data_IF_880664941481
#
_entry.id   IF_880664941481
#
_cell.length_a   1.000
_cell.length_b   1.000
_cell.length_c   1.000
_cell.angle_alpha   90.00
_cell.angle_beta   90.00
_cell.angle_gamma   90.00
#
_symmetry.space_group_name_H-M   'P 1'
#
loop_
_entity.id
_entity.type
_entity.pdbx_description
1 polymer ?
#
# COMPACT_ATOMS: atom_id res chain seq x y z
N UNK A 1 -1.40 13.36 11.18
CA UNK A 1 -1.23 12.71 11.93
C UNK A 1 0.14 11.59 11.81
N UNK A 2 0.79 11.78 12.43
CA UNK A 2 2.14 10.94 11.89
C UNK A 2 1.90 9.32 11.57
N UNK A 3 2.29 9.58 10.39
CA UNK A 3 2.48 7.69 9.89
C UNK A 3 3.71 7.79 10.44
N UNK A 4 3.57 6.93 11.80
CA UNK A 4 5.07 6.30 12.37
C UNK A 4 5.55 5.05 10.93
N UNK A 5 6.59 5.13 11.25
CA UNK A 5 6.74 4.18 9.65
C UNK A 5 6.68 2.46 10.23
N UNK A 6 5.57 2.27 9.94
CA UNK A 6 4.92 0.19 9.69
C UNK A 6 5.90 -0.08 9.00
N UNK A 7 6.73 -1.05 10.03
CA UNK A 7 7.67 -2.09 9.17
C UNK A 7 7.09 -2.90 8.27
N UNK A 8 7.88 -3.42 6.97
CA UNK A 8 7.54 -3.88 6.21
C UNK A 8 6.70 -5.37 6.77
N UNK A 9 6.26 -5.80 7.59
CA UNK A 9 4.96 -7.06 8.06
C UNK A 9 4.16 -5.95 8.12
N UNK A 10 3.81 -5.20 8.77
CA UNK A 10 2.47 -4.10 9.06
C UNK A 10 2.40 -4.04 7.83
N UNK A 11 3.08 -3.74 6.74
CA UNK A 11 2.14 -3.09 5.33
C UNK A 11 1.98 -4.13 4.65
N UNK A 12 2.37 -5.47 4.40
CA UNK A 12 1.89 -6.71 4.35
C UNK A 12 0.46 -7.40 5.03
N UNK A 13 0.54 -7.06 6.01
CA UNK A 13 -0.59 -7.27 6.76
C UNK A 13 -1.73 -6.12 6.71
N UNK A 14 -1.74 -5.12 6.39
CA UNK A 14 -2.50 -4.22 5.83
C UNK A 14 -2.81 -4.73 4.27
N UNK A 15 -1.47 -4.41 3.49
CA UNK A 15 -2.33 -5.31 2.12
C UNK A 15 -2.94 -6.50 2.13
N UNK A 16 -2.63 -7.51 2.99
CA UNK A 16 -3.18 -9.00 3.10
C UNK A 16 -5.09 -8.59 3.48
N UNK A 17 -5.42 -7.37 4.32
CA UNK A 17 -6.72 -7.05 4.99
C UNK A 17 -6.99 -6.24 3.43
N UNK A 18 -6.36 -5.75 3.34
CA UNK A 18 -7.51 -4.69 1.90
C UNK A 18 -7.72 -5.74 0.79
N UNK A 19 -6.88 -6.77 0.55
CA UNK A 19 -7.00 -7.38 -0.39
C UNK A 19 -8.59 -8.43 -0.09
N UNK A 20 -8.44 -8.70 1.18
CA UNK A 20 -9.71 -9.29 1.74
C UNK A 20 -10.95 -8.57 1.81
N UNK A 21 -11.18 -7.65 1.57
CA UNK A 21 -12.31 -6.78 1.52
C UNK A 21 -12.55 -6.74 -0.06
N UNK A 22 -11.83 -6.41 -0.81
CA UNK A 22 -11.72 -6.33 -2.56
C UNK A 22 -12.18 -7.73 -2.57
N UNK A 23 -11.87 -8.80 -2.09
CA UNK A 23 -12.15 -10.50 -2.77
C UNK A 23 -13.63 -10.41 -2.15
N UNK A 24 -14.31 -10.11 -0.52
CA UNK A 24 -15.33 -9.73 -0.63
C UNK A 24 -16.77 -9.17 -1.32
N UNK A 25 -16.25 -8.04 -1.43
CA UNK A 25 -16.86 -6.95 -2.88
C UNK A 25 -17.03 -7.91 -4.14
N UNK A 26 -15.87 -8.71 -4.18
CA UNK A 26 -16.41 -9.66 -5.62
C UNK A 26 -17.26 -10.35 -5.52
N UNK A 27 -16.97 -10.96 -4.00
CA UNK A 27 -18.24 -12.49 -4.16
C UNK A 27 -19.66 -11.77 -4.00
N UNK A 28 -19.49 -10.56 -3.09
CA UNK A 28 -21.42 -10.14 -3.28
C UNK A 28 -21.65 -9.56 -4.34
N UNK A 29 -20.98 -9.40 -5.46
CA UNK A 29 -21.45 -9.05 -6.77
C UNK A 29 -21.40 -10.43 -7.34
N UNK A 30 -20.59 -11.46 -7.23
CA UNK A 30 -21.14 -12.61 -7.61
C UNK A 30 -22.19 -12.95 -7.49
N UNK A 31 -22.61 -13.15 -5.99
CA UNK A 31 -24.14 -14.02 -5.41
C UNK A 31 -25.25 -13.09 -6.50
N UNK A 32 -25.00 -11.46 -6.44
CA UNK A 32 -26.22 -10.64 -6.99
C UNK A 32 -26.28 -11.39 -8.51
N UNK A 33 -25.11 -11.46 -8.94
CA UNK A 33 -25.32 -12.20 -10.38
C UNK A 33 -25.89 -13.37 -10.36
N UNK A 34 -25.82 -14.64 -9.86
CA UNK A 34 -26.55 -16.42 -9.97
C UNK A 34 -27.96 -15.51 -9.24
N UNK A 35 -28.34 -14.71 -8.51
CA UNK A 35 -29.51 -14.46 -7.83
C UNK A 35 -29.85 -15.37 -6.30
N UNK A 36 -28.54 -15.21 -5.61
CA UNK A 36 -28.45 -15.74 -4.35
C UNK A 36 -28.33 -15.28 -3.59
N UNK A 37 -28.75 -14.00 -3.83
CA UNK A 37 -28.20 -13.28 -2.64
C UNK A 37 -29.37 -12.55 -1.77
N UNK A 38 -29.45 -12.97 -1.05
CA UNK A 38 -30.67 -12.57 0.59
C UNK A 38 -30.77 -11.26 1.09
N UNK A 39 -29.63 -10.30 0.05
CA UNK A 39 -29.19 -9.03 0.97
C UNK A 39 -29.98 -8.09 -0.26
N UNK A 40 -30.69 -6.69 0.36
CA UNK A 40 -31.57 -6.09 -0.54
C UNK A 40 -30.52 -5.01 -1.39
N UNK A 41 -29.19 -5.17 -1.66
CA UNK A 41 -28.48 -4.41 -2.36
C UNK A 41 -28.62 -4.79 -3.57
N UNK A 42 -28.74 -3.72 -5.08
CA UNK A 42 -28.54 -4.20 -6.07
C UNK A 42 -27.78 -4.33 -7.23
N UNK A 43 -27.41 -5.03 -8.54
CA UNK A 43 -26.72 -5.26 -9.13
C UNK A 43 -25.57 -3.70 -9.13
N UNK A 44 -26.83 -3.01 -9.27
CA UNK A 44 -25.53 -1.62 -9.42
C UNK A 44 -24.61 -1.24 -8.41
N UNK A 45 -25.38 -1.12 -6.89
CA UNK A 45 -24.53 -0.90 -5.94
C UNK A 45 -23.40 -1.64 -5.35
N UNK A 46 -23.60 -3.00 -6.00
CA UNK A 46 -22.61 -4.48 -5.32
C UNK A 46 -21.30 -3.82 -6.76
N UNK A 47 -21.93 -3.17 -7.66
CA UNK A 47 -20.78 -3.28 -8.64
C UNK A 47 -20.01 -2.08 -8.57
N UNK A 48 -20.58 -0.67 -8.10
CA UNK A 48 -20.08 0.45 -7.88
C UNK A 48 -19.10 0.65 -6.93
N UNK A 49 -19.85 -1.00 -5.55
CA UNK A 49 -18.73 -0.69 -4.33
C UNK A 49 -17.44 -1.71 -4.30
N UNK A 50 -17.36 -2.11 -5.50
CA UNK A 50 -16.26 -3.48 -6.18
C UNK A 50 -15.74 -2.26 -6.82
N UNK A 51 -15.81 -1.28 -7.61
CA UNK A 51 -15.44 -0.24 -8.09
C UNK A 51 -14.30 0.57 -7.24
N UNK A 52 -15.39 1.02 -6.60
CA UNK A 52 -14.67 1.93 -4.97
C UNK A 52 -13.56 1.44 -4.50
N UNK A 53 -13.83 0.11 -4.07
CA UNK A 53 -12.81 -1.24 -3.04
C UNK A 53 -11.21 -1.01 -4.05
N UNK A 54 -11.57 -1.55 -5.43
CA UNK A 54 -10.51 -1.42 -6.41
C UNK A 54 -9.74 -0.42 -6.65
N UNK A 55 -10.25 0.78 -6.76
CA UNK A 55 -9.75 2.24 -7.03
C UNK A 55 -9.23 2.55 -5.77
N UNK A 56 -9.32 2.40 -4.40
CA UNK A 56 -8.76 3.20 -2.79
C UNK A 56 -7.65 2.11 -2.54
N UNK A 57 -7.92 0.82 -2.92
CA UNK A 57 -6.94 -0.11 -2.57
C UNK A 57 -5.88 -0.01 -3.38
N UNK A 58 -5.89 0.29 -4.82
CA UNK A 58 -4.99 0.42 -5.90
C UNK A 58 -4.12 1.86 -6.05
N UNK A 59 -5.80 2.99 -5.53
CA UNK A 59 -4.11 4.28 -4.89
C UNK A 59 -3.50 3.90 -3.50
N UNK A 60 -4.21 3.24 -2.69
CA UNK A 60 -3.35 3.10 -1.14
C UNK A 60 -2.18 2.56 -1.39
N UNK A 61 -2.34 1.58 -2.11
CA UNK A 61 -0.64 1.00 -2.15
C UNK A 61 0.44 1.16 -3.23
N UNK A 62 -0.72 2.27 -4.29
CA UNK A 62 0.79 2.81 -4.83
C UNK A 62 1.15 3.94 -4.24
N UNK A 63 0.51 4.73 -3.58
CA UNK A 63 1.47 5.68 -2.35
C UNK A 63 1.92 4.85 -1.49
N UNK A 64 1.55 4.01 -0.81
CA UNK A 64 2.69 3.58 0.50
C UNK A 64 4.27 3.04 0.12
N UNK A 65 3.78 2.03 -1.64
CA UNK A 65 4.46 1.87 -2.45
C UNK A 65 6.19 3.18 -2.85
N UNK A 66 5.54 3.55 -3.40
CA UNK A 66 6.27 5.43 -3.55
C UNK A 66 6.86 5.77 -2.12
N UNK A 67 5.97 5.99 -1.20
CA UNK A 67 6.67 6.01 -0.33
C UNK A 67 8.22 5.47 0.45
N UNK A 68 8.36 4.28 0.55
CA UNK A 68 8.65 3.17 0.85
C UNK A 68 9.96 3.17 -0.35
N UNK A 69 9.94 3.39 -1.89
CA UNK A 69 11.07 3.39 -2.18
C UNK A 69 11.48 5.18 -2.07
N UNK A 70 11.14 5.81 -1.86
CA UNK A 70 11.83 7.41 -1.86
C UNK A 70 12.26 7.05 -0.08
N UNK A 71 11.69 6.70 0.61
CA UNK A 71 12.68 6.35 2.04
C UNK A 71 13.82 5.65 1.47
N UNK A 72 13.76 4.37 1.17
CA UNK A 72 15.40 3.50 0.88
C UNK A 72 15.95 4.16 0.42
N UNK A 73 15.89 5.18 -0.72
CA UNK A 73 16.88 6.01 -1.51
C UNK A 73 17.20 7.23 -0.94
N UNK A 74 16.55 7.74 0.39
CA UNK A 74 16.94 8.49 1.14
C UNK A 74 18.32 8.36 2.10
N UNK A 75 17.77 6.95 2.71
CA UNK A 75 19.10 5.89 3.21
C UNK A 75 19.99 5.74 2.59
N UNK A 76 19.78 5.12 1.54
CA UNK A 76 20.94 5.10 0.97
C UNK A 76 21.92 6.03 0.11
N UNK A 77 21.13 7.41 0.42
CA UNK A 77 22.18 8.60 -0.50
C UNK A 77 22.61 9.24 1.09
N UNK A 78 22.09 9.04 1.94
CA UNK A 78 22.55 9.49 3.34
C UNK A 78 23.83 8.08 3.83
N UNK A 79 23.93 7.09 3.37
CA UNK A 79 25.02 6.19 3.97
C UNK A 79 26.00 6.26 2.86
N UNK A 80 26.04 7.26 1.34
CA UNK A 80 26.97 7.91 0.61
C UNK A 80 27.41 8.80 1.05
N UNK A 81 26.66 9.80 1.33
CA UNK A 81 27.43 11.17 2.37
C UNK A 81 27.99 10.78 3.05
N UNK A 82 27.85 10.01 4.28
CA UNK A 82 27.97 9.58 5.62
C UNK A 82 29.99 9.13 5.26
N UNK A 83 29.86 7.85 4.01
CA UNK A 83 31.06 7.76 3.46
C UNK A 83 31.95 8.45 2.94
N UNK A 84 31.33 9.81 1.82
CA UNK A 84 31.67 10.72 1.42
C UNK A 84 32.65 11.53 2.62
N UNK A 85 31.80 11.78 3.56
CA UNK A 85 32.09 12.58 4.93
C UNK A 85 33.34 11.80 5.44
N UNK A 86 33.42 10.59 5.89
CA UNK A 86 34.20 9.82 6.20
C UNK A 86 35.65 9.88 5.34
N UNK A 87 35.84 9.74 4.38
CA UNK A 87 36.80 9.54 2.95
C UNK A 87 37.07 10.97 2.86
N UNK A 88 36.75 11.88 3.11
CA UNK A 88 37.06 13.61 2.76
C UNK A 88 37.99 13.57 4.12
N UNK A 89 37.57 13.50 4.94
CA UNK A 89 38.31 13.30 6.88
C UNK A 89 39.15 12.65 6.86
N UNK A 90 39.25 11.42 6.21
CA UNK A 90 40.76 10.86 5.84
C UNK A 90 41.61 10.90 5.54
N UNK A 91 41.09 12.01 4.30
CA UNK A 91 42.39 12.31 3.32
C UNK A 91 42.59 13.78 3.74
N UNK A 92 42.19 14.72 4.32
CA UNK A 92 42.36 15.68 5.16
C UNK A 92 43.29 15.50 6.25
N UNK A 93 43.48 14.34 6.64
CA UNK A 93 44.51 14.30 7.80
C UNK A 93 45.24 13.72 7.75
N UNK A 94 46.00 13.30 6.36
CA UNK A 94 47.03 13.30 5.98
C UNK A 94 47.63 14.15 4.86
#
# INVERSE_FOLDING_TARGET
>A
MMIEKIGTPAMLEQMAEEAAELAQAALKLARVLRGENPTPVTRREARKHLIEEYDEESERFRKRWEEKKAAEEKDGNRHREAYGKLYDKFLKTY
#
